data_IF_098617020867
#
_entry.id   IF_098617020867
#
_cell.length_a   1.000
_cell.length_b   1.000
_cell.length_c   1.000
_cell.angle_alpha   90.00
_cell.angle_beta   90.00
_cell.angle_gamma   90.00
#
_symmetry.space_group_name_H-M   'P 1'
#
loop_
_entity.id
_entity.type
_entity.pdbx_description
1 polymer ?
#
# COMPACT_ATOMS: atom_id res chain seq x y z
N UNK A 1 -12.68 27.69 11.81
CA UNK A 1 -11.06 26.75 12.94
C UNK A 1 -10.89 25.63 12.12
N UNK A 2 -10.35 25.65 11.59
CA UNK A 2 -9.34 24.29 10.81
C UNK A 2 -8.65 23.22 11.92
N UNK A 3 -9.09 21.96 12.31
CA UNK A 3 -9.33 21.14 13.35
C UNK A 3 -7.27 21.05 13.11
N UNK A 4 -7.08 21.10 13.99
CA UNK A 4 -5.25 20.72 14.74
C UNK A 4 -5.30 19.04 13.76
N UNK A 5 -4.47 18.76 12.74
CA UNK A 5 -4.18 17.12 12.62
C UNK A 5 -3.75 15.90 13.27
N UNK A 6 -2.71 17.06 14.36
CA UNK A 6 -1.98 16.34 15.73
C UNK A 6 -1.72 17.25 16.44
N UNK A 7 -1.87 16.56 17.90
CA UNK A 7 -1.81 16.80 19.02
C UNK A 7 -0.73 16.62 19.83
N UNK A 8 -0.10 17.77 20.96
CA UNK A 8 1.13 17.36 21.99
C UNK A 8 0.53 16.35 22.76
N UNK A 9 1.67 15.35 23.60
CA UNK A 9 1.01 14.95 24.70
C UNK A 9 0.23 15.28 26.20
N UNK A 10 0.59 16.83 26.30
CA UNK A 10 0.32 17.68 26.87
C UNK A 10 -1.34 17.60 26.58
N UNK A 11 -1.72 17.87 25.68
CA UNK A 11 -2.55 18.45 24.77
C UNK A 11 -4.09 17.23 25.33
N UNK A 12 -3.45 16.13 25.30
CA UNK A 12 -4.51 14.57 25.75
C UNK A 12 -4.51 14.75 27.78
N UNK A 13 -3.07 15.14 28.40
CA UNK A 13 -3.47 15.13 29.63
C UNK A 13 -4.23 16.25 30.17
N UNK A 14 -4.07 17.52 29.55
CA UNK A 14 -4.55 18.56 29.86
C UNK A 14 -6.19 19.06 29.70
N UNK A 15 -6.98 18.34 28.55
CA UNK A 15 -7.98 18.66 27.83
C UNK A 15 -8.84 17.35 27.67
N UNK A 16 -8.18 16.42 27.17
CA UNK A 16 -8.79 15.37 26.63
C UNK A 16 -9.11 13.99 28.04
N UNK A 17 -8.14 14.31 29.17
CA UNK A 17 -8.36 13.18 30.14
C UNK A 17 -9.04 13.66 31.51
N UNK A 18 -9.28 14.85 31.27
CA UNK A 18 -10.63 14.88 32.11
C UNK A 18 -11.93 15.10 31.92
N UNK A 19 -11.91 15.08 30.35
CA UNK A 19 -13.45 14.91 29.87
C UNK A 19 -13.86 13.15 30.13
N UNK A 20 -12.57 12.78 29.81
CA UNK A 20 -12.74 10.85 29.68
C UNK A 20 -12.94 10.65 31.41
N UNK A 21 -12.34 11.71 32.08
CA UNK A 21 -12.68 11.22 33.89
C UNK A 21 -14.31 11.38 34.20
N UNK A 22 -14.69 13.04 33.52
CA UNK A 22 -15.81 13.25 33.57
C UNK A 22 -16.93 12.52 33.42
N UNK A 23 -16.78 12.30 32.22
CA UNK A 23 -18.01 11.36 31.03
C UNK A 23 -17.86 9.72 31.36
N UNK A 24 -16.99 8.80 32.06
CA UNK A 24 -16.74 7.58 32.26
C UNK A 24 -16.78 6.82 30.79
N UNK A 25 -17.22 7.12 29.99
CA UNK A 25 -17.31 6.70 28.16
C UNK A 25 -17.81 7.75 27.27
N UNK A 26 -16.88 7.55 26.48
CA UNK A 26 -16.89 8.59 25.05
C UNK A 26 -16.61 8.07 24.03
N UNK A 27 -17.30 8.46 23.33
CA UNK A 27 -17.13 7.83 21.86
C UNK A 27 -16.61 8.91 21.03
N UNK A 28 -15.13 8.69 20.31
CA UNK A 28 -14.51 9.52 19.53
C UNK A 28 -14.61 9.52 18.08
N UNK A 29 -15.50 10.24 17.55
CA UNK A 29 -15.68 10.38 16.15
C UNK A 29 -15.93 11.64 15.20
N UNK A 30 -14.99 11.75 13.94
CA UNK A 30 -14.12 10.89 13.52
C UNK A 30 -12.68 11.79 14.38
N UNK A 31 -11.62 11.14 14.15
CA UNK A 31 -10.52 11.54 15.13
C UNK A 31 -9.66 12.55 13.97
N UNK A 32 -9.88 13.61 14.17
CA UNK A 32 -8.93 14.73 14.38
C UNK A 32 -7.92 14.73 15.51
N UNK A 33 -7.05 15.88 15.47
CA UNK A 33 -5.87 15.75 16.82
C UNK A 33 -5.67 14.58 17.15
N UNK A 34 -4.91 13.69 16.24
CA UNK A 34 -3.83 12.42 16.25
C UNK A 34 -2.39 13.24 17.45
N UNK A 35 -2.20 11.76 18.38
CA UNK A 35 -0.59 12.08 18.29
C UNK A 35 0.07 12.70 17.76
N UNK A 36 0.83 13.61 18.17
CA UNK A 36 1.87 14.10 17.30
C UNK A 36 3.24 12.84 16.62
N UNK A 37 3.92 13.59 15.97
CA UNK A 37 5.24 12.40 15.42
C UNK A 37 6.04 12.44 16.55
N UNK A 38 6.82 13.19 16.80
CA UNK A 38 7.64 14.19 17.71
C UNK A 38 6.86 14.21 19.40
N UNK A 39 7.18 12.60 20.25
CA UNK A 39 6.87 12.57 21.39
C UNK A 39 7.84 12.22 22.58
N UNK A 40 7.72 12.29 23.85
CA UNK A 40 8.68 11.97 25.03
C UNK A 40 9.34 10.49 24.62
N UNK A 41 10.49 10.03 25.02
CA UNK A 41 11.25 8.84 24.57
C UNK A 41 10.17 7.58 24.89
N UNK A 42 9.51 7.56 26.48
CA UNK A 42 8.61 6.25 27.04
C UNK A 42 7.68 6.52 26.16
N UNK A 43 6.88 7.47 25.54
CA UNK A 43 5.69 7.20 25.10
C UNK A 43 6.29 6.54 23.53
N UNK A 44 7.21 7.26 22.76
CA UNK A 44 7.61 6.34 21.55
C UNK A 44 7.98 4.86 21.99
N UNK A 45 8.84 4.61 22.97
CA UNK A 45 9.01 3.26 22.89
C UNK A 45 7.64 2.23 23.20
N UNK A 46 6.58 2.94 23.96
CA UNK A 46 5.07 2.48 24.28
C UNK A 46 5.06 2.25 22.62
N UNK A 47 4.90 3.43 21.75
CA UNK A 47 4.58 3.05 20.54
C UNK A 47 4.56 2.22 19.43
N UNK A 48 6.15 1.69 20.04
CA UNK A 48 7.14 1.03 19.31
C UNK A 48 6.62 -1.02 19.67
N UNK A 49 6.52 -0.43 20.72
CA UNK A 49 5.93 -2.18 21.59
C UNK A 49 5.01 -2.84 21.55
N UNK A 50 3.60 -1.56 21.17
CA UNK A 50 2.70 -1.78 20.70
C UNK A 50 2.45 -2.22 19.38
N UNK A 51 2.64 -1.41 18.47
CA UNK A 51 2.80 -1.94 17.02
C UNK A 51 3.75 -2.77 16.52
N UNK A 52 4.83 -3.03 17.09
CA UNK A 52 5.05 -4.19 16.35
C UNK A 52 5.20 -5.58 17.07
N UNK A 53 5.37 -5.65 18.44
CA UNK A 53 5.23 -6.71 19.04
C UNK A 53 3.76 -7.03 19.65
N UNK A 54 2.94 -6.11 20.20
CA UNK A 54 1.89 -6.89 21.24
C UNK A 54 0.64 -6.51 20.12
N UNK A 55 0.40 -5.60 19.24
CA UNK A 55 -0.75 -6.09 18.25
C UNK A 55 -0.26 -7.06 16.98
N UNK A 56 -1.43 -7.84 17.38
CA UNK A 56 -0.91 -9.51 16.41
C UNK A 56 -2.79 -9.35 15.78
N UNK A 57 -2.50 -10.39 14.47
CA UNK A 57 -4.06 -10.72 13.87
C UNK A 57 -4.45 -11.94 14.41
N UNK A 58 -5.56 -12.06 14.29
CA UNK A 58 -6.34 -12.88 15.34
C UNK A 58 -5.95 -14.11 15.05
N UNK A 59 -6.31 -15.17 15.92
CA UNK A 59 -5.78 -16.76 15.59
C UNK A 59 -6.31 -17.43 14.02
N UNK A 60 -7.76 -17.62 13.81
CA UNK A 60 -7.74 -17.35 12.27
C UNK A 60 -7.25 -17.04 11.22
N UNK A 61 -6.61 -15.78 11.39
CA UNK A 61 -6.05 -14.97 10.12
C UNK A 61 -4.37 -15.77 10.26
N UNK A 62 -4.25 -15.56 11.57
CA UNK A 62 -2.44 -16.25 11.66
C UNK A 62 -2.62 -17.28 11.21
N UNK A 63 -3.61 -18.14 11.44
CA UNK A 63 -3.37 -19.49 10.69
C UNK A 63 -3.20 -20.03 9.00
N UNK A 64 -3.96 -19.20 8.77
CA UNK A 64 -4.44 -19.08 7.22
C UNK A 64 -3.48 -18.13 6.53
N UNK A 65 -2.76 -17.13 6.91
CA UNK A 65 -1.76 -16.30 6.42
C UNK A 65 -0.72 -17.05 6.59
N UNK A 66 -0.28 -17.51 7.30
CA UNK A 66 0.83 -18.67 7.32
C UNK A 66 0.99 -19.76 6.54
N UNK A 67 0.21 -20.56 6.69
CA UNK A 67 -0.67 -21.18 5.47
C UNK A 67 -0.22 -20.92 4.30
N UNK A 68 -0.66 -19.52 3.58
CA UNK A 68 -0.97 -18.54 2.02
C UNK A 68 1.09 -18.85 1.98
N UNK A 69 1.41 -18.03 2.79
CA UNK A 69 3.14 -17.81 2.71
C UNK A 69 3.66 -19.14 2.71
N UNK A 70 3.42 -20.07 3.73
CA UNK A 70 3.87 -21.22 2.82
C UNK A 70 3.87 -21.96 1.34
N UNK A 71 2.34 -21.61 1.22
CA UNK A 71 2.15 -22.16 -0.36
C UNK A 71 2.69 -21.07 -1.01
N UNK A 72 3.03 -20.11 -1.35
CA UNK A 72 3.67 -19.06 -1.81
C UNK A 72 4.76 -19.21 -2.30
N UNK A 73 6.05 -19.56 -0.81
CA UNK A 73 7.00 -20.12 -0.56
C UNK A 73 7.11 -21.07 -1.70
N UNK A 74 6.47 -22.32 -1.62
CA UNK A 74 6.70 -24.11 -2.26
C UNK A 74 6.23 -23.63 -4.01
N UNK A 75 5.31 -22.51 -3.95
CA UNK A 75 5.05 -21.81 -5.70
C UNK A 75 6.92 -21.29 -6.04
N UNK A 76 7.22 -20.59 -4.95
CA UNK A 76 8.47 -20.33 -5.46
C UNK A 76 9.95 -20.43 -5.33
N UNK A 77 9.82 -22.17 -5.66
CA UNK A 77 11.15 -22.63 -5.41
C UNK A 77 12.28 -22.48 -6.22
N UNK A 78 11.89 -22.16 -7.67
CA UNK A 78 12.57 -21.80 -8.57
C UNK A 78 13.68 -20.62 -8.14
N UNK A 79 13.13 -19.66 -7.27
CA UNK A 79 13.90 -18.63 -7.01
C UNK A 79 13.88 -18.58 -5.41
N UNK A 80 14.21 -19.81 -4.92
CA UNK A 80 14.93 -20.19 -3.48
C UNK A 80 13.70 -19.60 -2.51
N UNK A 81 12.30 -20.00 -3.05
CA UNK A 81 11.28 -19.41 -1.93
C UNK A 81 10.90 -17.84 -1.98
N UNK A 82 11.86 -17.00 -3.16
CA UNK A 82 11.56 -15.99 -2.86
C UNK A 82 10.36 -15.42 -3.82
N UNK A 83 9.48 -14.25 -3.46
CA UNK A 83 8.76 -13.86 -4.31
C UNK A 83 8.99 -12.18 -4.17
N UNK A 84 7.88 -11.66 -5.60
CA UNK A 84 7.20 -10.42 -5.40
C UNK A 84 6.00 -10.10 -5.06
N UNK A 85 5.90 -9.04 -4.28
CA UNK A 85 4.33 -8.99 -4.00
C UNK A 85 3.71 -7.61 -4.38
N UNK A 86 2.48 -7.64 -4.81
CA UNK A 86 2.29 -5.89 -5.60
C UNK A 86 0.82 -6.37 -4.81
N UNK A 87 0.84 -4.56 -3.83
CA UNK A 87 -0.18 -3.93 -3.56
C UNK A 87 -0.96 -3.14 -4.90
N UNK A 88 -1.94 -3.74 -5.61
CA UNK A 88 -2.68 -2.93 -6.41
C UNK A 88 -3.57 -2.75 -6.16
N UNK A 89 -3.63 -1.12 -6.10
CA UNK A 89 -5.31 -0.40 -6.17
C UNK A 89 -5.61 0.20 -7.04
N UNK A 90 -6.54 -0.66 -7.66
CA UNK A 90 -6.89 -0.42 -8.80
C UNK A 90 -8.77 -1.08 -8.99
N UNK A 91 -9.25 -0.49 -7.85
CA UNK A 91 -10.75 -0.99 -7.36
C UNK A 91 -11.66 0.37 -8.23
N UNK A 92 -12.91 -0.12 -8.15
CA UNK A 92 -13.27 0.61 -8.52
C UNK A 92 -13.50 2.52 -7.80
N UNK A 93 -13.84 1.68 -6.63
CA UNK A 93 -13.82 3.42 -5.65
C UNK A 93 -12.41 4.45 -5.69
N UNK A 94 -11.14 3.70 -6.27
CA UNK A 94 -10.38 4.50 -5.85
C UNK A 94 -10.08 4.69 -7.35
N UNK A 95 -10.55 4.06 -8.89
CA UNK A 95 -10.70 4.32 -10.23
C UNK A 95 -11.48 5.74 -10.35
N UNK A 96 -12.70 5.57 -9.78
CA UNK A 96 -13.61 6.17 -9.66
C UNK A 96 -13.21 8.07 -8.92
N UNK A 97 -12.50 7.73 -7.56
CA UNK A 97 -12.29 8.55 -7.05
C UNK A 97 -11.01 9.76 -7.65
N UNK A 98 -10.30 8.97 -8.24
CA UNK A 98 -8.77 9.22 -8.99
C UNK A 98 -9.11 10.29 -10.09
N UNK A 99 -10.81 10.36 -10.51
CA UNK A 99 -10.97 10.99 -11.58
C UNK A 99 -10.35 10.73 -13.06
N UNK A 100 -9.81 10.11 -13.22
CA UNK A 100 -8.82 9.62 -14.33
C UNK A 100 -9.78 8.88 -15.46
N UNK A 101 -9.24 8.74 -16.50
CA UNK A 101 -10.11 8.46 -17.68
C UNK A 101 -8.32 7.32 -17.73
N UNK A 102 -9.33 6.33 -18.46
CA UNK A 102 -8.57 5.31 -18.94
C UNK A 102 -9.01 5.03 -20.34
N UNK A 103 -8.60 3.18 -20.74
CA UNK A 103 -9.01 2.95 -22.26
C UNK A 103 -10.10 1.95 -22.29
N UNK A 104 -11.32 2.76 -21.41
CA UNK A 104 -12.53 1.80 -21.23
C UNK A 104 -13.80 3.07 -22.33
N UNK A 105 -12.92 3.94 -22.88
CA UNK A 105 -14.00 5.30 -23.31
C UNK A 105 -15.43 5.78 -22.61
N UNK A 106 -16.34 6.13 -23.34
CA UNK A 106 -17.34 6.44 -22.93
C UNK A 106 -18.33 5.60 -22.06
N UNK A 107 -18.26 4.42 -21.56
CA UNK A 107 -18.60 3.27 -20.81
C UNK A 107 -18.29 3.56 -19.27
N UNK A 108 -16.59 3.65 -18.98
CA UNK A 108 -15.78 4.00 -18.28
C UNK A 108 -16.46 4.81 -17.55
N UNK A 109 -16.34 6.61 -18.48
CA UNK A 109 -16.68 7.44 -18.08
C UNK A 109 -17.86 7.25 -17.24
N UNK A 110 -18.92 6.96 -17.75
CA UNK A 110 -20.38 6.60 -17.25
C UNK A 110 -20.14 5.93 -16.27
N UNK A 111 -19.88 4.86 -15.94
CA UNK A 111 -19.78 3.61 -14.60
C UNK A 111 -18.89 4.80 -13.57
N UNK A 112 -17.98 5.70 -14.00
CA UNK A 112 -17.03 5.95 -12.82
C UNK A 112 -17.88 6.99 -12.58
N UNK A 113 -18.52 8.03 -13.19
CA UNK A 113 -19.50 9.08 -12.71
C UNK A 113 -20.26 8.23 -11.70
N UNK A 114 -21.26 7.38 -12.37
CA UNK A 114 -21.97 6.68 -11.22
C UNK A 114 -21.80 6.32 -9.78
N UNK A 115 -20.49 5.49 -9.92
CA UNK A 115 -19.66 4.93 -8.75
C UNK A 115 -19.52 6.16 -8.51
N UNK A 116 -19.09 7.78 -8.43
CA UNK A 116 -18.91 8.98 -8.08
C UNK A 116 -19.87 9.60 -7.26
N UNK A 117 -21.39 9.60 -8.07
CA UNK A 117 -22.43 9.82 -7.18
C UNK A 117 -22.73 9.35 -5.98
N UNK A 118 -22.62 7.69 -6.55
CA UNK A 118 -23.59 6.71 -5.20
C UNK A 118 -22.57 6.97 -3.98
N UNK A 119 -21.02 7.25 -4.21
CA UNK A 119 -20.11 6.68 -2.83
C UNK A 119 -19.88 8.23 -2.12
N UNK A 120 -20.27 9.68 -2.53
CA UNK A 120 -19.55 10.74 -2.49
C UNK A 120 -20.57 11.73 -3.12
N UNK A 121 -21.53 11.45 -3.17
CA UNK A 121 -23.05 12.20 -3.10
C UNK A 121 -22.91 14.09 -3.35
N UNK A 122 -22.67 14.20 -4.41
CA UNK A 122 -22.51 15.52 -5.26
C UNK A 122 -21.30 16.14 -5.10
N UNK A 123 -20.41 15.54 -4.40
CA UNK A 123 -18.58 16.01 -3.80
C UNK A 123 -18.04 16.18 -5.18
N UNK A 124 -18.61 15.59 -6.49
CA UNK A 124 -17.26 16.01 -7.45
C UNK A 124 -18.20 17.10 -9.04
N UNK A 125 -19.18 17.06 -8.54
CA UNK A 125 -20.30 17.72 -9.00
C UNK A 125 -20.69 19.56 -8.32
N UNK A 126 -19.63 19.55 -6.92
CA UNK A 126 -19.67 20.86 -6.54
C UNK A 126 -19.46 22.15 -7.75
N UNK A 127 -20.11 23.28 -7.51
CA UNK A 127 -19.88 24.06 -7.99
C UNK A 127 -18.31 24.60 -7.61
N UNK A 128 -17.77 24.73 -8.90
CA UNK A 128 -16.40 25.52 -8.96
C UNK A 128 -15.25 24.78 -8.70
N UNK A 129 -15.70 22.73 -8.57
CA UNK A 129 -14.67 22.00 -8.72
C UNK A 129 -14.19 21.46 -10.40
N UNK A 130 -13.44 21.98 -10.70
CA UNK A 130 -12.64 21.82 -12.04
C UNK A 130 -12.36 20.09 -12.04
N UNK A 131 -12.14 18.79 -12.94
CA UNK A 131 -11.67 17.63 -13.09
C UNK A 131 -11.29 17.62 -14.37
N UNK A 132 -9.92 17.92 -14.23
CA UNK A 132 -9.41 17.39 -15.14
C UNK A 132 -7.82 16.02 -15.10
N UNK A 133 -8.62 15.30 -16.12
CA UNK A 133 -7.87 13.58 -15.88
C UNK A 133 -6.36 13.94 -16.27
N UNK A 134 -5.92 14.46 -17.39
CA UNK A 134 -4.82 14.52 -17.88
C UNK A 134 -3.89 14.95 -16.40
N UNK A 135 -4.31 16.03 -15.89
CA UNK A 135 -3.68 16.88 -14.87
C UNK A 135 -3.09 15.81 -13.17
N UNK A 136 -4.20 15.04 -13.53
CA UNK A 136 -4.65 14.12 -12.45
C UNK A 136 -3.21 13.11 -13.11
N UNK A 137 -3.38 12.50 -14.07
CA UNK A 137 -2.31 11.54 -14.39
C UNK A 137 -0.93 12.07 -14.53
N UNK A 138 -0.24 13.83 -14.81
CA UNK A 138 0.62 13.94 -14.99
C UNK A 138 1.03 14.36 -13.15
N UNK A 139 0.16 14.55 -12.64
CA UNK A 139 0.40 14.66 -11.12
C UNK A 139 0.60 13.75 -10.25
N UNK A 140 0.52 12.09 -11.16
CA UNK A 140 1.15 11.16 -9.82
C UNK A 140 -0.68 10.77 -9.56
N UNK A 141 -1.44 10.91 -9.37
CA UNK A 141 -2.98 10.89 -8.82
C UNK A 141 -3.50 9.64 -9.08
N UNK A 142 -3.44 9.45 -10.11
CA UNK A 142 -3.93 8.01 -10.92
C UNK A 142 -3.14 6.85 -10.35
N UNK A 143 -4.49 5.38 -10.03
CA UNK A 143 -4.12 4.22 -9.74
C UNK A 143 -2.84 4.09 -11.23
N UNK A 144 -1.96 2.92 -10.80
CA UNK A 144 -1.73 2.54 -12.15
C UNK A 144 -2.67 1.14 -12.30
N UNK A 145 -2.35 1.33 -14.01
CA UNK A 145 -3.36 -0.48 -14.56
C UNK A 145 -2.65 -1.49 -14.39
N UNK A 146 -2.96 -2.62 -14.29
CA UNK A 146 -1.90 -3.92 -13.85
C UNK A 146 -1.02 -3.76 -15.04
N UNK A 147 -1.09 -3.32 -16.44
CA UNK A 147 -0.80 -3.36 -17.56
C UNK A 147 0.62 -2.37 -17.41
N UNK A 148 0.64 -1.18 -16.66
CA UNK A 148 1.69 -0.38 -16.62
C UNK A 148 2.23 -0.84 -15.31
N UNK A 149 2.09 -1.20 -14.59
CA UNK A 149 2.45 -2.45 -13.20
C UNK A 149 3.76 -3.62 -13.95
N UNK A 150 3.01 -4.08 -14.70
CA UNK A 150 3.72 -5.15 -15.23
C UNK A 150 4.80 -4.75 -16.60
N UNK A 151 4.51 -3.73 -17.17
CA UNK A 151 5.59 -3.01 -18.16
C UNK A 151 6.58 -2.29 -17.03
N UNK A 152 6.65 -1.73 -16.18
CA UNK A 152 6.99 -1.37 -14.79
C UNK A 152 8.50 -2.28 -14.77
N UNK A 153 7.82 -3.37 -13.89
CA UNK A 153 8.33 -4.66 -13.21
C UNK A 153 9.12 -4.97 -14.38
N UNK A 154 8.92 -5.39 -15.81
CA UNK A 154 9.42 -5.71 -17.10
C UNK A 154 11.25 -5.17 -17.21
N UNK A 155 10.31 -3.62 -17.26
CA UNK A 155 11.48 -2.53 -17.68
C UNK A 155 12.79 -2.23 -16.00
N UNK A 156 12.53 -2.67 -14.82
CA UNK A 156 13.07 -3.00 -13.76
C UNK A 156 13.67 -4.69 -13.69
N UNK A 157 13.80 -5.44 -14.33
CA UNK A 157 14.20 -6.57 -15.05
C UNK A 157 13.54 -7.91 -14.42
N UNK A 158 12.86 -7.66 -13.64
CA UNK A 158 12.15 -8.65 -13.62
C UNK A 158 11.23 -9.64 -14.84
N UNK A 159 11.15 -10.59 -14.99
CA UNK A 159 11.03 -11.47 -15.76
C UNK A 159 9.39 -12.90 -15.72
N UNK A 160 9.18 -13.18 -16.44
CA UNK A 160 8.28 -14.50 -16.70
C UNK A 160 8.63 -15.38 -15.83
N UNK A 161 10.09 -16.24 -15.20
CA UNK A 161 10.37 -16.86 -14.13
C UNK A 161 9.81 -16.04 -12.35
N UNK A 162 9.56 -14.82 -12.47
CA UNK A 162 9.43 -14.27 -11.76
C UNK A 162 8.02 -14.50 -10.82
N UNK A 163 8.16 -15.43 -9.17
CA UNK A 163 6.73 -15.57 -8.65
C UNK A 163 6.32 -14.14 -8.46
N UNK A 164 4.92 -14.33 -8.58
CA UNK A 164 4.38 -12.59 -8.48
C UNK A 164 3.19 -12.75 -7.63
N UNK A 165 2.92 -12.09 -6.66
CA UNK A 165 2.20 -12.36 -5.60
C UNK A 165 1.32 -10.70 -5.62
N UNK A 166 0.23 -11.00 -6.10
CA UNK A 166 -1.01 -9.51 -6.06
C UNK A 166 -1.80 -9.74 -5.22
N UNK A 167 -1.78 -8.18 -4.22
CA UNK A 167 -2.48 -8.26 -3.25
C UNK A 167 -3.26 -7.57 -3.50
N UNK A 168 -4.87 -7.21 -4.03
CA UNK A 168 -5.91 -6.20 -4.14
C UNK A 168 -7.43 -6.24 -3.18
N UNK A 169 -8.59 -6.20 -3.74
CA UNK A 169 -9.90 -5.56 -3.48
C UNK A 169 -9.95 -6.28 -4.89
N UNK A 170 -10.91 -5.93 -4.70
CA UNK A 170 -12.00 -6.58 -6.22
C UNK A 170 -11.42 -5.47 -7.28
N UNK A 171 -10.71 -5.83 -8.13
CA UNK A 171 -10.10 -5.17 -9.02
C UNK A 171 -11.12 -4.50 -10.44
N UNK A 172 -11.22 -3.18 -10.84
CA UNK A 172 -12.32 -3.05 -11.82
C UNK A 172 -11.93 -3.46 -13.32
N UNK A 173 -13.08 -3.93 -13.89
CA UNK A 173 -13.22 -5.16 -14.98
C UNK A 173 -11.84 -5.63 -14.67
N UNK A 174 -11.72 -6.41 -14.01
CA UNK A 174 -10.56 -7.31 -13.65
C UNK A 174 -10.33 -8.53 -14.76
N UNK A 175 -11.22 -9.13 -15.53
CA UNK A 175 -10.62 -9.79 -16.97
C UNK A 175 -10.24 -8.85 -17.71
N UNK A 176 -10.60 -7.87 -18.16
CA UNK A 176 -9.95 -6.84 -19.12
C UNK A 176 -8.26 -6.79 -18.73
N UNK A 177 -8.35 -5.39 -17.78
CA UNK A 177 -7.27 -5.13 -17.04
C UNK A 177 -6.30 -6.18 -16.38
N UNK A 178 -6.68 -6.92 -15.79
CA UNK A 178 -5.30 -8.10 -14.78
C UNK A 178 -4.71 -9.02 -16.34
N UNK A 179 -5.49 -9.10 -17.02
CA UNK A 179 -4.86 -10.13 -18.66
C UNK A 179 -3.24 -9.81 -19.09
N UNK A 180 -3.09 -8.93 -19.22
CA UNK A 180 -1.56 -7.87 -19.70
C UNK A 180 -0.75 -8.49 -18.84
N UNK A 181 -1.16 -8.50 -17.19
CA UNK A 181 0.34 -8.56 -15.97
C UNK A 181 -0.15 -9.85 -16.31
N UNK A 182 -1.10 -11.09 -16.25
CA UNK A 182 -0.77 -12.27 -16.64
C UNK A 182 0.21 -13.03 -17.08
N UNK A 183 -0.04 -12.18 -18.44
CA UNK A 183 0.84 -12.47 -19.67
C UNK A 183 1.81 -11.99 -19.29
N UNK A 184 2.40 -10.92 -18.65
CA UNK A 184 3.77 -11.00 -18.54
C UNK A 184 4.37 -11.77 -17.03
N UNK A 185 3.65 -12.16 -16.31
CA UNK A 185 3.88 -12.57 -15.31
C UNK A 185 2.94 -13.89 -14.89
N UNK A 186 3.55 -15.29 -15.73
CA UNK A 186 2.23 -16.34 -15.82
C UNK A 186 2.45 -17.24 -13.97
N UNK A 187 3.56 -16.93 -13.73
CA UNK A 187 3.63 -17.46 -11.90
C UNK A 187 2.86 -16.75 -11.05
N UNK A 188 1.62 -15.64 -11.57
CA UNK A 188 1.10 -14.92 -10.45
C UNK A 188 0.03 -15.43 -9.94
N UNK A 189 -0.58 -15.22 -8.59
CA UNK A 189 -0.73 -15.61 -7.61
C UNK A 189 -1.64 -14.68 -7.14
N UNK A 190 -2.97 -15.06 -6.50
CA UNK A 190 -3.53 -14.14 -5.54
C UNK A 190 -4.12 -14.66 -4.04
N UNK A 191 -4.41 -14.06 -3.58
CA UNK A 191 -4.99 -15.24 -2.08
C UNK A 191 -5.98 -16.11 -2.33
N UNK A 192 -7.26 -15.68 -3.28
CA UNK A 192 -8.12 -16.64 -4.12
C UNK A 192 -7.38 -18.25 -5.02
N UNK A 193 -6.31 -17.77 -5.54
CA UNK A 193 -5.38 -18.84 -6.24
C UNK A 193 -4.62 -19.27 -4.91
N UNK A 194 -4.31 -18.97 -3.99
CA UNK A 194 -3.14 -19.54 -2.99
C UNK A 194 -4.57 -20.12 -1.96
N UNK A 195 -5.41 -20.24 -1.80
CA UNK A 195 -6.11 -20.46 -0.67
C UNK A 195 -7.39 -21.68 -1.34
N UNK A 196 -8.11 -22.26 -0.61
CA UNK A 196 -8.77 -23.21 -0.87
C UNK A 196 -10.21 -22.31 -0.47
N UNK A 197 -11.58 -22.73 -1.08
CA UNK A 197 -12.41 -21.45 -1.09
C UNK A 197 -13.39 -21.94 0.14
N UNK A 198 -12.97 -22.71 0.87
CA UNK A 198 -13.37 -23.33 2.21
C UNK A 198 -12.76 -22.45 3.18
N UNK A 199 -11.33 -22.49 3.11
CA UNK A 199 -10.59 -21.66 4.17
C UNK A 199 -10.78 -20.06 4.37
N UNK A 200 -10.93 -19.76 2.90
CA UNK A 200 -11.57 -18.01 3.09
C UNK A 200 -12.92 -18.16 3.60
N UNK A 201 -13.80 -19.16 3.59
CA UNK A 201 -15.26 -19.04 3.31
C UNK A 201 -15.49 -18.01 5.02
N UNK A 202 -14.76 -18.40 6.19
CA UNK A 202 -15.13 -17.65 7.51
C UNK A 202 -14.74 -16.40 7.31
N UNK A 203 -13.94 -15.85 6.36
CA UNK A 203 -13.62 -14.24 5.96
C UNK A 203 -14.36 -13.66 4.82
N UNK A 204 -15.42 -13.80 4.37
CA UNK A 204 -16.12 -13.93 3.64
C UNK A 204 -16.93 -12.72 4.04
N UNK A 205 -17.33 -11.71 3.45
CA UNK A 205 -17.83 -10.43 3.85
C UNK A 205 -16.77 -9.35 4.77
N UNK A 206 -15.90 -9.87 4.86
CA UNK A 206 -15.46 -9.00 6.11
C UNK A 206 -13.84 -8.92 5.39
N UNK A 207 -13.78 -7.42 4.52
CA UNK A 207 -12.89 -6.53 3.75
C UNK A 207 -11.28 -6.35 4.44
N UNK A 208 -11.32 -6.55 5.67
CA UNK A 208 -10.65 -5.72 6.48
C UNK A 208 -9.58 -7.60 6.57
N UNK A 209 -10.35 -8.60 7.32
CA UNK A 209 -9.81 -9.45 7.63
C UNK A 209 -9.23 -10.54 6.27
N UNK A 210 -9.77 -10.48 5.04
CA UNK A 210 -8.67 -10.60 3.92
C UNK A 210 -7.83 -10.17 3.60
N UNK A 211 -7.56 -8.37 3.68
CA UNK A 211 -6.48 -7.68 4.05
C UNK A 211 -5.35 -7.85 4.70
N UNK A 212 -6.03 -8.82 6.00
CA UNK A 212 -5.41 -9.03 7.20
C UNK A 212 -3.74 -10.61 6.44
N UNK A 213 -4.72 -11.31 5.75
CA UNK A 213 -4.32 -12.23 5.26
C UNK A 213 -3.06 -11.92 4.25
N UNK A 214 -3.61 -10.81 3.11
CA UNK A 214 -2.78 -10.62 1.77
C UNK A 214 -1.43 -9.37 2.76
N UNK A 215 -2.13 -9.01 3.60
CA UNK A 215 -0.89 -8.39 4.58
C UNK A 215 0.47 -9.18 5.21
N UNK A 216 0.00 -10.12 5.10
CA UNK A 216 1.60 -11.70 5.80
C UNK A 216 2.20 -11.77 4.85
N UNK A 217 1.52 -12.14 3.47
CA UNK A 217 2.15 -12.28 2.29
C UNK A 217 2.69 -11.27 1.78
N UNK A 218 2.62 -10.43 1.90
CA UNK A 218 3.52 -9.30 1.44
C UNK A 218 4.32 -8.99 2.50
N UNK A 219 4.60 -9.32 3.82
CA UNK A 219 5.28 -9.02 4.44
C UNK A 219 6.46 -9.75 4.91
N UNK A 220 6.00 -10.93 4.10
CA UNK A 220 7.13 -12.09 3.87
C UNK A 220 7.82 -11.86 2.44
N UNK A 221 7.79 -11.13 1.79
CA UNK A 221 7.47 -10.95 0.12
C UNK A 221 9.63 -10.74 0.14
N UNK A 222 10.19 -11.04 -0.68
CA UNK A 222 11.71 -10.23 -0.71
C UNK A 222 11.48 -9.04 -1.01
N UNK A 223 10.64 -8.64 -2.39
CA UNK A 223 10.23 -7.14 -2.87
C UNK A 223 8.72 -7.07 -2.55
N UNK A 224 8.68 -5.59 -2.10
CA UNK A 224 7.49 -5.38 -1.85
C UNK A 224 6.53 -4.17 -2.73
N UNK A 225 6.26 -4.29 -3.68
CA UNK A 225 5.44 -2.90 -4.82
C UNK A 225 4.09 -2.64 -4.16
N UNK A 226 4.50 -1.37 -4.22
CA UNK A 226 3.05 -0.13 -4.04
C UNK A 226 2.88 0.67 -4.95
N UNK A 227 1.60 0.35 -5.64
CA UNK A 227 1.02 1.49 -6.75
C UNK A 227 0.39 2.43 -6.16
N UNK A 228 -0.09 2.82 -4.82
CA UNK A 228 -0.91 4.03 -4.89
C UNK A 228 -0.33 3.30 -3.01
N UNK A 229 -0.56 4.96 -2.57
CA UNK A 229 -0.46 5.30 -0.88
C UNK A 229 -1.93 4.83 -0.11
N UNK A 230 -1.95 5.06 0.96
CA UNK A 230 -2.87 4.45 2.08
C UNK A 230 -2.29 3.25 3.52
N UNK A 231 -3.26 3.42 4.19
CA UNK A 231 -2.94 2.82 5.60
C UNK A 231 -2.05 1.00 5.20
N UNK A 232 -2.37 0.35 4.23
CA UNK A 232 -1.98 -0.74 3.98
C UNK A 232 -0.39 -1.06 3.73
N UNK A 233 0.29 -0.04 2.91
CA UNK A 233 1.49 0.17 2.52
C UNK A 233 2.04 0.86 3.63
N UNK A 234 1.49 1.57 4.56
CA UNK A 234 2.26 2.41 5.17
C UNK A 234 2.70 1.87 6.75
N UNK A 235 1.85 0.76 6.68
CA UNK A 235 2.29 -0.10 8.12
C UNK A 235 3.38 -1.42 7.67
N UNK A 236 2.75 -2.20 6.26
CA UNK A 236 3.43 -2.95 6.11
C UNK A 236 5.20 -2.61 5.16
N UNK A 237 5.03 -1.64 4.77
CA UNK A 237 6.65 -0.49 5.13
C UNK A 237 7.72 -0.72 6.12
N UNK A 238 6.32 -0.72 7.54
CA UNK A 238 6.99 -0.20 8.69
C UNK A 238 7.67 -1.71 9.45
N UNK A 239 6.48 -2.37 9.18
CA UNK A 239 6.70 -3.62 9.45
C UNK A 239 7.45 -4.74 8.90
N UNK A 240 7.92 -4.21 7.93
CA UNK A 240 8.77 -5.23 7.25
C UNK A 240 10.13 -4.96 7.07
N UNK A 241 10.20 -3.65 7.45
CA UNK A 241 11.60 -2.70 8.07
C UNK A 241 12.14 -3.24 9.23
N UNK A 242 10.99 -3.18 10.64
CA UNK A 242 11.06 -3.72 11.80
C UNK A 242 11.71 -5.09 11.66
N UNK A 243 10.95 -5.92 11.27
CA UNK A 243 11.29 -7.44 11.02
C UNK A 243 12.81 -7.95 10.59
N UNK A 244 13.07 -7.24 9.16
CA UNK A 244 14.52 -7.28 8.17
C UNK A 244 15.38 -6.62 8.96
N UNK A 245 16.02 -5.69 10.62
CA UNK A 245 17.13 -5.02 10.54
C UNK A 245 17.16 -4.27 9.87
N UNK A 246 16.01 -3.18 9.54
CA UNK A 246 15.94 -1.85 8.88
C UNK A 246 15.77 -2.11 7.26
N UNK A 247 16.58 -3.37 7.01
CA UNK A 247 16.61 -3.01 5.34
C UNK A 247 15.62 -4.19 4.74
N UNK A 248 14.36 -3.42 4.08
CA UNK A 248 13.46 -4.47 3.06
C UNK A 248 13.37 -3.48 1.99
N UNK A 249 13.42 -4.35 1.02
CA UNK A 249 13.56 -4.22 -0.26
C UNK A 249 12.22 -3.90 -0.91
N UNK A 250 11.89 -2.67 -0.84
CA UNK A 250 9.94 -1.99 -1.39
C UNK A 250 10.34 -0.84 -2.29
N UNK A 251 9.68 -1.10 -3.26
CA UNK A 251 9.19 -0.41 -4.89
C UNK A 251 8.68 0.64 -4.72
N UNK A 252 8.18 1.70 -4.57
CA UNK A 252 7.26 2.95 -4.24
C UNK A 252 7.57 3.77 -5.19
N UNK A 253 6.91 3.61 -6.81
CA UNK A 253 7.36 4.47 -7.68
C UNK A 253 7.25 5.95 -7.93
N UNK A 254 7.71 6.75 -8.13
CA UNK A 254 7.40 8.43 -8.40
C UNK A 254 6.52 8.32 -9.94
N UNK A 255 5.03 7.62 -9.43
CA UNK A 255 4.00 7.98 -10.56
C UNK A 255 3.92 8.96 -11.74
N UNK A 256 4.82 10.76 -11.17
CA UNK A 256 5.19 11.63 -12.09
C UNK A 256 6.20 10.92 -13.17
N UNK A 257 7.68 10.86 -12.34
CA UNK A 257 8.40 10.35 -13.40
C UNK A 257 7.77 8.84 -14.27
N UNK A 258 6.74 8.05 -13.91
CA UNK A 258 6.34 6.83 -14.40
C UNK A 258 5.76 7.33 -15.59
N UNK A 259 4.72 8.08 -15.36
CA UNK A 259 3.75 9.15 -16.49
C UNK A 259 4.67 9.48 -17.91
N UNK A 260 5.80 10.16 -17.30
CA UNK A 260 6.52 10.61 -19.04
C UNK A 260 7.01 9.26 -19.65
N UNK A 261 7.00 8.31 -19.01
CA UNK A 261 7.74 7.15 -19.65
C UNK A 261 6.69 6.41 -20.59
N UNK A 262 5.42 5.96 -20.13
CA UNK A 262 4.00 5.43 -20.52
C UNK A 262 3.38 6.26 -21.20
N UNK A 263 3.38 7.63 -21.37
CA UNK A 263 2.98 8.52 -22.15
C UNK A 263 3.91 9.28 -23.09
N UNK A 264 5.37 8.71 -23.40
CA UNK A 264 5.85 8.81 -24.52
C UNK A 264 5.81 7.69 -25.89
N UNK A 265 5.03 7.84 -26.73
CA UNK A 265 4.27 7.11 -27.83
C UNK A 265 6.06 6.67 -28.53
N UNK A 266 6.55 7.41 -28.62
CA UNK A 266 8.11 6.78 -29.43
C UNK A 266 9.68 6.18 -28.21
N UNK A 267 9.23 6.29 -27.01
CA UNK A 267 9.79 5.63 -26.00
C UNK A 267 10.37 4.02 -27.08
N UNK A 268 12.09 4.14 -26.59
CA UNK A 268 12.78 2.88 -27.42
C UNK A 268 12.54 2.23 -26.37
N UNK A 269 12.47 0.71 -25.91
CA UNK A 269 12.64 -0.10 -25.06
C UNK A 269 13.84 -0.21 -23.54
N UNK A 270 14.98 -0.05 -25.06
CA UNK A 270 16.38 0.17 -23.54
C UNK A 270 16.32 2.20 -23.03
N UNK A 271 15.49 2.42 -23.73
CA UNK A 271 15.55 3.90 -22.99
C UNK A 271 14.24 3.74 -21.79
N UNK A 272 13.22 2.75 -21.92
CA UNK A 272 12.04 2.63 -21.32
C UNK A 272 12.78 1.99 -20.00
N UNK A 273 13.50 0.92 -20.26
CA UNK A 273 14.07 0.41 -19.10
C UNK A 273 15.17 1.11 -18.36
N UNK A 274 15.96 1.78 -18.89
CA UNK A 274 16.94 2.87 -18.08
C UNK A 274 16.87 3.37 -16.68
N UNK A 275 14.92 3.99 -17.63
CA UNK A 275 13.76 4.85 -16.97
C UNK A 275 13.52 4.09 -15.78
N UNK A 276 12.86 3.56 -16.32
CA UNK A 276 12.50 1.87 -14.81
C UNK A 276 13.46 2.05 -14.10
N UNK A 277 14.94 1.16 -14.46
CA UNK A 277 16.31 0.82 -13.41
C UNK A 277 16.82 2.30 -12.76
N UNK A 278 16.43 3.63 -13.29
CA UNK A 278 16.64 4.63 -11.94
C UNK A 278 15.62 5.45 -11.44
N UNK A 279 13.79 4.64 -11.32
CA UNK A 279 12.65 4.46 -10.55
C UNK A 279 13.20 3.65 -9.28
N UNK A 280 14.16 2.36 -9.56
CA UNK A 280 14.34 1.69 -8.77
C UNK A 280 15.51 1.53 -7.72
N UNK A 281 16.39 2.42 -8.42
CA UNK A 281 17.78 2.75 -7.53
C UNK A 281 17.46 3.60 -6.22
N UNK A 282 16.70 4.68 -7.15
CA UNK A 282 15.81 5.65 -6.29
C UNK A 282 14.61 4.95 -5.19
N UNK A 283 14.19 3.64 -5.00
CA UNK A 283 13.50 3.07 -4.44
C UNK A 283 14.15 2.37 -3.45
N UNK A 284 15.33 1.76 -3.91
CA UNK A 284 16.44 1.20 -3.10
C UNK A 284 17.30 1.87 -2.08
N UNK A 285 17.47 3.19 -2.59
CA UNK A 285 18.12 4.07 -1.69
C UNK A 285 17.41 4.91 -0.26
N UNK A 286 15.98 4.85 -0.73
CA UNK A 286 15.19 4.88 0.44
C UNK A 286 14.20 3.42 1.20
N UNK A 287 15.29 2.16 1.12
CA UNK A 287 14.32 1.25 1.28
C UNK A 287 15.07 1.22 2.93
N UNK A 288 16.35 1.73 3.28
CA UNK A 288 17.09 1.55 4.80
C UNK A 288 16.59 3.45 4.64
N UNK A 289 16.07 4.15 5.44
CA UNK A 289 15.77 5.23 6.12
C UNK A 289 15.44 5.45 7.43
N UNK A 290 16.25 6.27 8.08
CA UNK A 290 16.25 7.00 9.49
C UNK A 290 14.99 7.79 9.47
N UNK A 291 14.07 7.22 10.06
CA UNK A 291 12.85 8.46 10.45
C UNK A 291 13.75 9.67 10.94
N UNK A 292 13.22 10.55 9.91
CA UNK A 292 12.85 11.91 10.35
C UNK A 292 11.87 12.14 11.27
N UNK A 293 11.94 14.17 12.09
CA UNK A 293 11.24 14.20 13.38
C UNK A 293 9.72 14.02 12.83
N UNK A 294 9.28 14.38 11.55
CA UNK A 294 7.76 14.58 11.46
C UNK A 294 7.29 12.90 10.55
N UNK A 295 8.89 12.63 10.04
CA UNK A 295 8.16 11.04 9.88
C UNK A 295 7.48 10.36 11.17
N UNK A 296 6.18 9.11 10.28
CA UNK A 296 5.41 7.77 11.09
C UNK A 296 6.55 7.34 11.38
N UNK A 297 6.33 6.81 12.73
CA UNK A 297 7.65 5.64 13.25
C UNK A 297 6.82 4.26 12.68
N UNK A 298 5.41 4.52 12.78
CA UNK A 298 5.05 2.62 12.06
C UNK A 298 5.32 2.84 10.39
N UNK A 299 5.79 3.77 9.92
CA UNK A 299 6.61 3.69 8.36
C UNK A 299 8.14 3.40 8.47
N UNK A 300 8.37 4.26 9.46
CA UNK A 300 10.17 4.52 9.92
C UNK A 300 10.31 3.99 11.20
N UNK A 301 10.64 2.94 11.34
CA UNK A 301 11.03 2.27 12.94
C UNK A 301 12.10 2.24 13.04
N UNK A 302 13.07 2.84 12.64
CA UNK A 302 14.60 3.13 13.00
C UNK A 302 15.20 4.08 13.23
N UNK A 303 15.44 5.23 14.23
CA UNK A 303 16.25 4.55 15.28
C UNK A 303 15.04 3.65 16.46
N UNK A 304 14.18 4.43 16.36
CA UNK A 304 13.19 4.59 17.53
C UNK A 304 13.04 3.00 18.07
N UNK A 305 12.21 2.47 17.34
CA UNK A 305 12.02 0.82 17.77
C UNK A 305 13.06 -0.11 17.72
N UNK A 306 13.91 0.11 16.81
CA UNK A 306 14.92 -1.06 16.32
C UNK A 306 16.24 -1.08 17.83
N UNK A 307 17.10 -2.23 17.85
CA UNK A 307 17.88 -2.05 18.82
C UNK A 307 19.24 -1.23 17.62
N UNK A 308 20.03 -0.33 18.22
CA UNK A 308 21.58 0.30 17.73
C UNK A 308 21.89 -1.20 17.31
N UNK A 309 22.42 -1.17 16.07
CA UNK A 309 23.29 -2.39 15.35
C UNK A 309 24.97 -1.49 15.61
N UNK A 310 25.59 -2.46 16.35
CA UNK A 310 27.15 -1.62 16.21
C UNK A 310 27.46 -1.49 15.04
N UNK A 311 28.01 -0.27 14.70
CA UNK A 311 28.42 0.52 13.34
C UNK A 311 27.77 1.90 12.71
N UNK A 312 26.43 1.53 12.76
CA UNK A 312 26.02 2.90 12.12
C UNK A 312 26.00 4.05 12.89
N UNK A 313 26.81 5.08 12.67
CA UNK A 313 27.41 6.21 12.67
C UNK A 313 27.58 6.97 11.47
#
# INVERSE_FOLDING_TARGET
MRTKAYSSPNHYVQNVLPKLLELGAVRIAPFSNRLAQSVPLNIQALRCLVNYHALRFAEPIRILSDELVGRMTKKSLLTGGKYVSVHLRFEEDMVAFSCCTYDGGWREKTEMDNARERSWRGKFRRHGRVINPEANRRDGKCPLTPLEVGMMLRGMGFDNTTSLYVASGKIYNSEKYMAPLRQMFPLLTTKDSLALPEELAQFKGHSSQLAALDYTVCVHSEVFVTTQGGNFPHFLMGHRRYMFGGNAKTIKPDKRKLVLSFDDPNIRWDQFKQNMQEILQHSDMRSIALRKPNDSVYTFPMPDCMCKQDGMI
#
